data_IF_304931163225
#
_entry.id   IF_304931163225
#
_cell.length_a   1.000
_cell.length_b   1.000
_cell.length_c   1.000
_cell.angle_alpha   90.00
_cell.angle_beta   90.00
_cell.angle_gamma   90.00
#
_symmetry.space_group_name_H-M   'P 1'
#
loop_
_entity.id
_entity.type
_entity.pdbx_description
1 polymer ?
#
# COMPACT_ATOMS: atom_id res chain seq x y z
N UNK A 1 38.75 40.39 -26.63
CA UNK A 1 36.94 40.48 -25.60
C UNK A 1 36.93 39.22 -24.96
N UNK A 2 36.50 39.61 -23.77
CA UNK A 2 35.82 39.23 -22.48
C UNK A 2 36.22 37.68 -22.16
N UNK A 3 36.90 37.10 -21.19
CA UNK A 3 36.84 36.10 -20.52
C UNK A 3 35.68 35.04 -20.28
N UNK A 4 35.45 33.89 -19.87
CA UNK A 4 36.28 33.28 -18.47
C UNK A 4 37.01 31.48 -19.01
N UNK A 5 37.45 31.37 -18.09
CA UNK A 5 38.12 30.29 -17.75
C UNK A 5 36.94 29.62 -16.68
N UNK A 6 36.72 28.34 -16.70
CA UNK A 6 36.75 27.18 -15.33
C UNK A 6 37.73 26.18 -15.70
N UNK A 7 38.35 25.59 -14.81
CA UNK A 7 39.48 24.29 -14.77
C UNK A 7 38.64 23.03 -14.46
N UNK A 8 39.73 22.04 -15.26
CA UNK A 8 39.31 20.64 -15.28
C UNK A 8 38.81 20.00 -13.17
N UNK A 9 37.90 18.93 -13.83
CA UNK A 9 38.56 17.43 -13.13
C UNK A 9 37.15 16.49 -13.26
N UNK A 10 37.79 15.10 -14.04
CA UNK A 10 36.90 14.08 -13.83
C UNK A 10 38.19 12.53 -13.73
N UNK A 11 38.16 11.16 -13.62
CA UNK A 11 36.56 11.22 -12.67
C UNK A 11 36.63 10.32 -11.82
N UNK A 12 35.86 8.95 -11.90
CA UNK A 12 35.48 7.93 -10.51
C UNK A 12 35.07 8.50 -9.15
N UNK A 13 33.87 7.97 -8.83
CA UNK A 13 34.01 6.53 -8.03
C UNK A 13 32.42 5.98 -8.14
N UNK A 14 32.09 4.45 -8.60
CA UNK A 14 31.27 3.54 -8.79
C UNK A 14 31.58 3.23 -7.21
N UNK A 15 29.92 2.71 -6.30
CA UNK A 15 29.76 1.94 -5.06
C UNK A 15 29.08 2.45 -4.49
N UNK A 16 28.39 2.44 -3.53
CA UNK A 16 28.03 2.18 -1.67
C UNK A 16 27.53 2.98 -1.40
N UNK A 17 26.47 3.30 -0.56
CA UNK A 17 25.96 3.74 0.65
C UNK A 17 24.35 4.35 0.20
N UNK A 18 23.42 4.15 0.93
CA UNK A 18 22.44 4.85 1.02
C UNK A 18 22.46 6.14 2.16
N UNK A 19 23.03 7.11 1.13
CA UNK A 19 23.35 7.92 2.06
C UNK A 19 22.21 8.65 2.17
N UNK A 20 21.01 8.64 3.22
CA UNK A 20 19.78 9.00 3.59
C UNK A 20 20.46 10.55 3.98
N UNK A 21 20.17 11.32 2.65
CA UNK A 21 20.80 13.02 2.85
C UNK A 21 20.08 13.94 4.05
N UNK A 22 20.85 14.25 5.08
CA UNK A 22 20.67 14.99 6.20
C UNK A 22 20.02 16.09 6.24
N UNK A 23 18.92 15.57 7.26
CA UNK A 23 17.27 16.10 7.36
C UNK A 23 17.30 17.91 6.93
N UNK A 24 17.15 18.34 5.72
CA UNK A 24 16.88 19.41 5.63
C UNK A 24 15.82 20.35 6.42
N UNK A 25 15.34 21.82 6.24
CA UNK A 25 15.05 22.59 7.43
C UNK A 25 13.34 21.54 7.82
N UNK A 26 13.19 20.94 8.69
CA UNK A 26 12.36 20.34 9.28
C UNK A 26 10.68 20.96 8.69
N UNK A 27 10.21 20.86 7.56
CA UNK A 27 9.29 20.63 6.53
C UNK A 27 7.88 20.13 7.69
N UNK A 28 6.73 20.53 7.92
CA UNK A 28 5.48 19.79 8.65
C UNK A 28 5.59 18.53 8.48
N UNK A 29 4.99 17.69 8.89
CA UNK A 29 4.74 16.34 8.28
C UNK A 29 3.23 16.92 7.04
N UNK A 30 2.82 17.71 7.88
CA UNK A 30 1.27 17.39 7.24
C UNK A 30 1.67 18.53 5.92
N UNK A 31 2.63 19.59 5.57
CA UNK A 31 3.09 20.26 4.67
C UNK A 31 3.77 19.40 3.76
N UNK A 32 4.76 18.83 4.03
CA UNK A 32 6.03 18.02 3.19
C UNK A 32 4.96 17.47 2.74
N UNK A 33 3.74 16.44 3.15
CA UNK A 33 2.75 15.49 2.70
C UNK A 33 2.16 15.86 1.50
N UNK A 34 2.12 17.11 1.80
CA UNK A 34 0.59 17.92 0.77
C UNK A 34 2.01 18.77 -0.58
N UNK A 35 3.43 18.23 -0.78
CA UNK A 35 3.81 18.22 -1.62
C UNK A 35 3.48 16.80 -2.73
N UNK A 36 3.59 15.42 -2.14
CA UNK A 36 2.84 14.41 -3.04
C UNK A 36 1.43 14.38 -3.10
N UNK A 37 0.87 14.82 -2.73
CA UNK A 37 -0.88 14.10 -2.47
C UNK A 37 -1.76 15.36 -1.85
N UNK A 38 -2.60 14.57 -1.67
CA UNK A 38 -4.07 15.19 -0.51
C UNK A 38 -4.00 14.63 0.75
N UNK A 39 -3.93 15.63 1.61
CA UNK A 39 -3.96 15.18 3.22
C UNK A 39 -4.96 15.21 4.39
N UNK A 40 -5.67 14.46 4.52
CA UNK A 40 -6.91 14.88 5.28
C UNK A 40 -6.42 14.24 7.15
N UNK A 41 -6.49 15.19 7.89
CA UNK A 41 -6.35 14.50 9.25
C UNK A 41 -7.34 14.14 10.10
N UNK A 42 -7.32 13.03 10.69
CA UNK A 42 -8.43 11.98 11.00
C UNK A 42 -8.18 12.07 12.98
N UNK A 43 -9.19 12.66 13.66
CA UNK A 43 -8.45 13.09 14.85
C UNK A 43 -9.59 11.76 15.13
N UNK A 44 -8.99 11.18 17.20
CA UNK A 44 -9.60 10.39 17.54
C UNK A 44 -11.29 10.85 18.19
N UNK A 45 -12.08 9.79 18.09
CA UNK A 45 -13.45 10.36 19.06
C UNK A 45 -13.13 9.89 20.53
N UNK A 46 -12.34 8.82 20.33
CA UNK A 46 -12.24 8.41 22.20
C UNK A 46 -11.78 9.41 22.91
N UNK A 47 -12.09 9.56 24.42
CA UNK A 47 -11.03 9.73 25.36
C UNK A 47 -9.36 9.51 25.52
N UNK A 48 -8.90 10.04 26.00
CA UNK A 48 -7.75 9.65 26.45
C UNK A 48 -7.47 7.94 26.70
N UNK A 49 -6.98 7.23 25.75
CA UNK A 49 -7.22 5.48 26.04
C UNK A 49 -5.87 5.67 26.81
N UNK A 50 -5.14 6.36 27.29
CA UNK A 50 -3.90 5.91 27.98
C UNK A 50 -2.86 5.26 26.88
N UNK A 51 -2.86 5.45 25.37
CA UNK A 51 -1.92 4.86 24.60
C UNK A 51 -1.27 5.87 24.70
N UNK A 52 0.01 5.29 23.94
CA UNK A 52 1.23 6.06 23.95
C UNK A 52 0.56 6.95 22.83
N UNK A 53 1.18 8.02 22.64
CA UNK A 53 1.48 9.35 21.12
C UNK A 53 1.69 8.24 19.95
N UNK A 54 0.51 7.89 18.97
CA UNK A 54 0.67 7.20 18.21
C UNK A 54 0.52 7.82 16.86
N UNK A 55 1.32 7.58 16.09
CA UNK A 55 1.07 8.60 14.82
C UNK A 55 0.97 7.67 13.33
N UNK A 56 -0.33 7.38 12.98
CA UNK A 56 0.17 6.70 11.87
C UNK A 56 -0.39 7.51 10.46
N UNK A 57 0.18 7.26 9.27
CA UNK A 57 -0.47 7.54 7.93
C UNK A 57 -0.53 6.71 7.11
N UNK A 58 -2.27 6.59 7.20
CA UNK A 58 -2.85 6.00 5.88
C UNK A 58 -2.63 6.48 4.66
N UNK A 59 -2.02 5.23 4.08
CA UNK A 59 -1.66 5.68 2.64
C UNK A 59 -2.44 4.84 1.59
N UNK A 60 -3.39 6.23 1.30
CA UNK A 60 -4.59 5.24 0.27
C UNK A 60 -3.71 4.96 -0.95
N UNK A 61 -3.51 3.58 -1.26
CA UNK A 61 -3.67 3.04 -2.83
C UNK A 61 -4.93 2.82 -3.01
N UNK A 62 -4.74 3.49 -4.20
CA UNK A 62 -6.09 3.15 -5.29
C UNK A 62 -5.81 2.07 -6.63
N UNK A 63 -5.64 1.25 -5.95
CA UNK A 63 -5.89 -0.03 -6.78
C UNK A 63 -7.20 0.02 -6.81
N UNK A 64 -7.93 0.40 -7.84
CA UNK A 64 -9.22 0.46 -8.72
C UNK A 64 -9.98 -0.62 -8.08
N UNK A 65 -10.63 0.14 -7.03
CA UNK A 65 -11.87 -0.53 -6.13
C UNK A 65 -12.30 0.91 -5.49
N UNK A 66 -13.65 0.94 -6.85
CA UNK A 66 -14.38 1.45 -5.79
C UNK A 66 -15.57 0.91 -5.27
N UNK A 67 -16.56 1.42 -4.44
CA UNK A 67 -17.40 0.44 -4.08
C UNK A 67 -17.84 -0.49 -4.87
N UNK A 68 -17.56 -0.87 -6.16
CA UNK A 68 -17.73 -1.97 -7.64
C UNK A 68 -16.47 -2.42 -6.85
N UNK A 69 -16.90 -4.26 -7.58
CA UNK A 69 -15.50 -5.00 -7.73
C UNK A 69 -15.65 -4.52 -9.39
N UNK A 70 -15.07 -3.53 -10.29
CA UNK A 70 -14.89 -2.72 -11.41
C UNK A 70 -13.85 -4.18 -11.83
N UNK A 71 -14.59 -5.08 -13.00
CA UNK A 71 -12.94 -5.78 -14.14
C UNK A 71 -13.31 -5.06 -14.88
N UNK A 72 -11.84 -4.34 -14.77
CA UNK A 72 -11.72 -3.55 -15.61
C UNK A 72 -10.82 -4.39 -17.05
N UNK A 73 -11.31 -4.35 -18.10
CA UNK A 73 -10.21 -4.62 -19.47
C UNK A 73 -9.94 -3.61 -19.49
N UNK A 74 -8.79 -3.04 -19.00
CA UNK A 74 -8.35 -1.60 -19.72
C UNK A 74 -6.85 -1.25 -18.68
N UNK A 75 -6.04 -0.28 -18.87
CA UNK A 75 -4.69 -0.22 -18.61
C UNK A 75 -4.82 0.16 -17.16
N UNK A 76 -4.65 -0.61 -16.26
CA UNK A 76 -4.18 -0.03 -14.86
C UNK A 76 -2.68 0.19 -14.73
N UNK A 77 -2.32 -0.58 -15.83
CA UNK A 77 -0.42 -0.15 -16.32
C UNK A 77 -0.23 1.02 -16.42
N UNK A 78 -1.09 1.72 -16.70
CA UNK A 78 -1.20 3.38 -17.22
C UNK A 78 -1.89 4.34 -16.44
N UNK A 79 -1.93 3.91 -15.44
CA UNK A 79 -2.11 4.88 -14.17
C UNK A 79 -0.55 5.01 -12.84
N UNK A 80 0.83 5.87 -13.26
CA UNK A 80 1.40 5.68 -12.36
C UNK A 80 1.40 6.59 -11.22
N UNK A 81 1.38 5.61 -10.16
CA UNK A 81 1.24 6.24 -8.90
C UNK A 81 2.40 5.99 -8.16
N UNK A 82 3.29 6.34 -7.68
CA UNK A 82 4.38 6.96 -6.89
C UNK A 82 4.19 7.21 -5.83
N UNK A 83 4.02 6.43 -4.55
CA UNK A 83 3.91 6.86 -3.37
C UNK A 83 5.91 6.94 -2.63
N UNK A 84 6.58 6.98 -3.65
CA UNK A 84 8.35 6.44 -3.14
C UNK A 84 8.93 7.61 -2.05
N UNK A 85 8.29 8.84 -2.97
CA UNK A 85 8.43 9.94 -2.59
C UNK A 85 7.71 10.32 -1.40
N UNK A 86 6.89 10.03 -0.85
CA UNK A 86 6.19 10.29 0.15
C UNK A 86 6.84 9.00 1.32
N UNK A 87 6.86 7.97 1.03
CA UNK A 87 7.18 6.63 1.85
C UNK A 87 8.91 7.45 2.21
N UNK A 88 9.90 8.16 1.72
CA UNK A 88 11.12 8.24 1.35
C UNK A 88 10.73 9.76 2.76
N UNK A 89 9.97 10.39 2.50
CA UNK A 89 9.65 11.08 3.05
C UNK A 89 9.06 11.29 4.42
N UNK A 90 8.49 10.41 4.62
CA UNK A 90 7.80 9.53 6.01
C UNK A 90 9.07 8.88 7.11
N UNK A 91 9.85 8.27 6.38
CA UNK A 91 11.16 7.41 6.86
C UNK A 91 11.75 8.46 7.64
N UNK A 92 12.31 9.66 6.55
CA UNK A 92 12.94 11.08 7.38
C UNK A 92 12.76 11.41 8.77
N UNK A 93 11.39 11.03 8.22
CA UNK A 93 10.51 11.63 9.16
C UNK A 93 10.26 10.89 10.86
N UNK A 94 11.05 9.51 10.53
CA UNK A 94 11.04 8.47 11.96
C UNK A 94 10.09 7.58 11.68
N UNK A 95 9.62 7.27 10.49
CA UNK A 95 8.61 6.55 10.19
C UNK A 95 8.73 5.09 9.83
N UNK A 96 8.95 4.39 10.52
CA UNK A 96 9.96 2.74 10.45
C UNK A 96 8.89 1.50 9.95
N UNK A 97 7.35 1.73 10.38
CA UNK A 97 7.00 0.39 9.99
C UNK A 97 6.03 0.52 8.75
N UNK A 98 5.73 0.00 7.95
CA UNK A 98 4.95 -0.46 6.66
C UNK A 98 3.99 -1.46 6.82
N UNK A 99 2.71 -1.52 6.92
CA UNK A 99 1.59 -2.62 7.17
C UNK A 99 1.16 -2.80 5.55
N UNK A 100 0.78 -3.63 5.27
CA UNK A 100 0.39 -4.12 3.63
C UNK A 100 -0.77 -4.95 4.21
N UNK A 101 -1.99 -4.88 3.37
CA UNK A 101 -2.61 -6.17 3.23
C UNK A 101 -2.30 -7.18 2.34
N UNK A 102 -2.05 -8.54 2.87
CA UNK A 102 -1.37 -9.18 2.11
C UNK A 102 -1.08 -10.65 3.18
N UNK A 103 -0.68 -10.73 4.56
CA UNK A 103 0.13 -11.86 5.12
C UNK A 103 -0.67 -11.07 6.46
N UNK A 104 -0.15 -12.02 7.63
CA UNK A 104 -0.34 -11.37 9.23
C UNK A 104 1.77 -11.31 9.32
N UNK A 105 2.29 -10.40 10.28
CA UNK A 105 3.41 -10.18 10.56
C UNK A 105 4.83 -9.78 9.65
N UNK A 106 5.44 -10.00 9.88
CA UNK A 106 7.08 -10.00 9.19
C UNK A 106 6.83 -10.99 7.61
N UNK A 107 6.97 -10.02 6.73
CA UNK A 107 6.61 -11.13 5.35
C UNK A 107 7.92 -12.03 5.65
N UNK A 108 8.02 -13.45 5.28
CA UNK A 108 8.91 -14.45 5.13
C UNK A 108 9.67 -14.35 4.27
N UNK A 109 11.32 -14.49 4.17
CA UNK A 109 12.05 -14.06 3.82
C UNK A 109 12.73 -16.05 3.00
N UNK A 110 12.45 -16.80 3.58
CA UNK A 110 12.40 -18.16 3.23
C UNK A 110 11.46 -18.65 2.04
N UNK A 111 11.77 -19.41 1.09
CA UNK A 111 11.06 -20.13 0.16
C UNK A 111 9.28 -19.93 0.09
N UNK A 112 9.18 -18.83 -1.07
CA UNK A 112 7.72 -18.76 -1.11
C UNK A 112 7.62 -17.36 -2.22
N UNK A 113 6.54 -17.10 -2.16
CA UNK A 113 5.78 -15.91 -3.29
C UNK A 113 6.52 -14.56 -3.33
N UNK A 114 6.68 -14.40 -1.69
CA UNK A 114 7.19 -12.92 -1.50
C UNK A 114 8.83 -13.03 -1.34
N UNK A 115 9.56 -14.05 -1.65
CA UNK A 115 11.48 -14.41 -1.50
C UNK A 115 11.20 -14.36 -3.09
N UNK A 116 10.07 -14.67 -3.85
CA UNK A 116 10.65 -14.78 -5.23
C UNK A 116 10.27 -13.63 -5.92
N UNK A 117 8.90 -12.57 -5.34
CA UNK A 117 9.13 -11.15 -5.50
C UNK A 117 10.41 -10.21 -4.66
N UNK A 118 11.05 -10.71 -3.64
CA UNK A 118 12.54 -10.08 -3.23
C UNK A 118 13.53 -9.87 -4.37
N UNK A 119 13.54 -11.38 -4.72
CA UNK A 119 14.49 -11.56 -5.39
C UNK A 119 14.06 -10.54 -6.99
N UNK A 120 13.07 -10.86 -7.80
CA UNK A 120 12.63 -9.72 -8.64
C UNK A 120 13.18 -8.39 -8.27
N UNK A 121 12.65 -7.75 -7.52
CA UNK A 121 12.71 -6.59 -6.96
C UNK A 121 14.50 -5.96 -6.99
N UNK A 122 15.07 -6.84 -6.08
CA UNK A 122 16.45 -7.03 -5.72
C UNK A 122 17.10 -6.70 -7.41
N UNK A 123 17.29 -8.12 -8.23
CA UNK A 123 17.57 -7.71 -9.22
C UNK A 123 16.93 -6.40 -10.27
N UNK A 124 15.88 -5.88 -10.71
CA UNK A 124 15.18 -4.72 -11.16
C UNK A 124 16.37 -3.59 -10.63
N UNK A 125 16.47 -3.67 -9.06
CA UNK A 125 17.27 -2.72 -8.72
C UNK A 125 18.57 -2.63 -9.11
N UNK A 126 19.17 -3.89 -9.19
CA UNK A 126 20.60 -3.85 -9.25
C UNK A 126 20.64 -3.44 -11.08
N UNK A 127 19.89 -3.80 -11.77
CA UNK A 127 20.13 -3.07 -12.91
C UNK A 127 19.98 -1.42 -13.47
N UNK A 128 19.12 -0.64 -12.50
CA UNK A 128 18.84 0.47 -12.45
C UNK A 128 17.34 0.91 -12.85
N UNK A 129 16.66 -0.23 -13.34
CA UNK A 129 14.98 -0.69 -13.82
C UNK A 129 14.39 0.72 -13.05
N UNK A 130 13.46 1.25 -13.62
CA UNK A 130 12.42 2.36 -13.46
C UNK A 130 11.48 1.05 -12.86
N UNK A 131 11.40 0.55 -11.47
CA UNK A 131 10.04 -0.70 -10.77
C UNK A 131 8.84 -0.01 -10.43
N UNK A 132 9.38 1.86 -10.18
CA UNK A 132 7.85 2.24 -9.98
C UNK A 132 6.98 2.13 -11.51
N UNK A 133 7.23 1.39 -12.79
CA UNK A 133 6.71 1.39 -13.86
C UNK A 133 6.01 -0.25 -13.17
N UNK A 134 6.34 -0.58 -12.46
CA UNK A 134 5.49 -2.04 -11.67
C UNK A 134 4.25 -1.44 -10.44
N UNK A 135 3.21 -1.38 -10.92
CA UNK A 135 2.59 -1.32 -9.82
C UNK A 135 2.20 -2.57 -8.76
N UNK A 136 2.83 -3.34 -9.46
CA UNK A 136 3.00 -5.03 -8.02
C UNK A 136 3.58 -4.87 -7.64
N UNK A 137 3.95 -5.41 -6.40
CA UNK A 137 4.46 -5.18 -4.79
C UNK A 137 4.91 -4.38 -4.12
N UNK A 138 4.10 -3.15 -4.59
CA UNK A 138 4.54 -2.03 -3.71
C UNK A 138 5.27 -1.74 -2.32
N UNK A 139 4.82 -2.47 -1.30
CA UNK A 139 5.54 -3.27 -0.26
C UNK A 139 6.33 -3.33 0.07
N UNK A 140 6.99 -5.27 -0.96
CA UNK A 140 8.17 -5.47 -0.85
C UNK A 140 9.11 -4.67 -1.27
N UNK A 141 8.67 -3.97 -2.52
CA UNK A 141 9.43 -3.12 -2.91
C UNK A 141 10.19 -1.84 -2.07
N UNK A 142 9.26 -1.04 -1.52
CA UNK A 142 9.83 -0.25 -0.54
C UNK A 142 10.39 -0.62 0.80
N UNK A 143 10.17 -2.25 1.31
CA UNK A 143 11.12 -2.67 2.56
C UNK A 143 12.32 -2.94 1.24
N UNK A 144 12.53 -3.68 0.42
CA UNK A 144 14.23 -3.25 -0.32
C UNK A 144 14.75 -2.48 -0.76
N UNK A 145 13.92 -0.98 -0.91
CA UNK A 145 14.63 0.15 -1.28
C UNK A 145 15.49 0.79 0.13
N UNK A 146 14.81 0.55 0.57
CA UNK A 146 14.57 1.48 2.15
C UNK A 146 14.90 -0.14 3.49
N UNK A 147 15.80 -0.80 2.98
CA UNK A 147 16.08 -2.46 3.57
C UNK A 147 16.75 -2.21 5.33
N UNK A 148 16.95 -1.00 5.80
CA UNK A 148 17.90 -0.74 6.79
C UNK A 148 17.05 0.28 7.70
N UNK A 149 15.81 1.03 7.49
CA UNK A 149 14.78 1.94 8.46
C UNK A 149 13.39 1.43 8.38
N UNK A 150 12.93 0.24 7.28
CA UNK A 150 11.72 0.60 6.60
C UNK A 150 11.42 -1.09 6.93
N UNK A 151 10.86 -1.45 8.21
CA UNK A 151 9.59 -2.61 8.54
C UNK A 151 8.85 -3.18 7.36
N UNK A 152 8.53 -4.02 6.52
CA UNK A 152 6.86 -4.35 5.98
C UNK A 152 6.34 -5.26 6.84
N UNK A 153 5.42 -5.23 6.78
CA UNK A 153 4.54 -6.10 7.93
C UNK A 153 3.20 -6.75 7.15
N UNK A 154 2.85 -7.95 7.31
CA UNK A 154 1.62 -8.07 6.55
C UNK A 154 0.80 -8.01 8.18
N UNK A 155 -0.88 -7.24 7.49
CA UNK A 155 -1.59 -7.32 8.51
C UNK A 155 -2.88 -7.62 8.30
N UNK A 156 -3.18 -8.54 7.34
CA UNK A 156 -4.65 -9.01 6.81
C UNK A 156 -4.90 -10.42 7.52
N UNK A 157 -5.60 -10.53 8.14
CA UNK A 157 -6.22 -11.70 8.60
C UNK A 157 -6.54 -12.66 7.79
N UNK A 158 -5.64 -13.87 7.66
CA UNK A 158 -5.73 -14.71 6.83
C UNK A 158 -6.87 -15.71 6.59
N UNK A 159 -7.85 -15.65 7.17
CA UNK A 159 -9.26 -16.43 7.14
C UNK A 159 -9.96 -15.66 6.22
N UNK A 160 -10.04 -14.33 6.53
CA UNK A 160 -10.66 -13.54 6.10
C UNK A 160 -10.18 -13.40 4.11
N UNK A 161 -8.57 -13.02 4.27
CA UNK A 161 -8.27 -13.46 2.98
C UNK A 161 -8.34 -14.55 2.09
N UNK A 162 -8.62 -15.55 2.81
CA UNK A 162 -8.47 -16.94 2.50
C UNK A 162 -10.19 -17.02 1.47
N UNK A 163 -11.27 -16.37 2.99
CA UNK A 163 -12.60 -16.65 2.26
C UNK A 163 -13.09 -15.78 1.23
N UNK A 164 -12.24 -14.75 1.02
CA UNK A 164 -12.32 -13.57 -0.14
C UNK A 164 -11.64 -14.26 -1.60
N UNK A 165 -10.65 -15.11 -1.23
CA UNK A 165 -10.13 -15.50 -2.57
C UNK A 165 -10.66 -17.08 -2.70
N UNK A 166 -11.42 -17.81 -2.11
CA UNK A 166 -12.03 -18.79 -2.49
C UNK A 166 -13.53 -18.39 -3.57
N UNK A 167 -14.34 -17.44 -2.70
CA UNK A 167 -15.02 -16.35 -2.77
C UNK A 167 -14.88 -15.74 -4.74
N UNK A 168 -13.89 -15.51 -4.48
CA UNK A 168 -13.21 -15.06 -6.25
C UNK A 168 -12.87 -15.84 -7.15
N UNK A 169 -12.79 -17.00 -6.84
CA UNK A 169 -12.36 -18.56 -7.31
C UNK A 169 -13.83 -18.92 -8.23
N UNK A 170 -14.61 -18.67 -7.03
CA UNK A 170 -16.11 -19.65 -7.45
C UNK A 170 -16.70 -18.04 -8.55
N UNK A 171 -16.61 -16.83 -8.50
CA UNK A 171 -16.45 -15.64 -9.32
C UNK A 171 -15.93 -16.23 -10.65
N UNK A 172 -14.99 -16.65 -10.87
CA UNK A 172 -14.10 -16.64 -12.30
C UNK A 172 -14.37 -18.26 -12.74
N UNK A 173 -14.80 -19.08 -11.75
CA UNK A 173 -15.64 -19.87 -12.69
C UNK A 173 -17.11 -19.78 -13.26
N UNK A 174 -17.72 -18.76 -12.43
CA UNK A 174 -19.35 -18.84 -13.28
C UNK A 174 -19.55 -17.49 -14.20
N UNK A 175 -18.15 -16.69 -14.13
CA UNK A 175 -17.93 -15.70 -14.96
C UNK A 175 -18.26 -15.71 -16.38
N UNK A 176 -16.81 -16.83 -17.09
CA UNK A 176 -17.19 -17.12 -18.39
C UNK A 176 -18.81 -17.61 -18.96
N UNK A 177 -19.64 -18.01 -18.06
CA UNK A 177 -20.91 -18.22 -18.45
C UNK A 177 -22.24 -17.38 -18.68
N UNK A 178 -21.93 -16.15 -18.11
CA UNK A 178 -23.00 -14.96 -18.03
C UNK A 178 -22.89 -14.14 -19.65
N UNK A 179 -21.74 -14.29 -20.05
CA UNK A 179 -22.01 -13.42 -21.40
C UNK A 179 -22.11 -14.34 -22.98
N UNK A 180 -22.19 -15.92 -23.04
CA UNK A 180 -22.29 -16.49 -23.91
C UNK A 180 -23.67 -16.99 -24.27
N UNK A 181 -24.06 -16.69 -25.66
CA UNK A 181 -25.36 -17.25 -26.25
C UNK A 181 -25.61 -18.50 -26.26
N UNK A 182 -24.51 -19.52 -26.36
CA UNK A 182 -25.01 -20.88 -26.15
C UNK A 182 -25.30 -21.31 -25.18
N UNK A 183 -25.05 -20.77 -24.02
CA UNK A 183 -25.27 -21.14 -22.84
C UNK A 183 -26.60 -20.81 -22.61
N UNK A 184 -27.71 -21.99 -21.70
CA UNK A 184 -29.45 -21.91 -21.30
C UNK A 184 -28.69 -20.00 -20.74
N UNK A 185 -30.61 -19.53 -20.81
CA UNK A 185 -31.20 -18.66 -20.12
C UNK A 185 -31.01 -18.79 -18.33
N UNK A 186 -31.74 -19.92 -18.25
CA UNK A 186 -31.21 -20.58 -16.69
C UNK A 186 -30.20 -20.83 -15.76
N UNK A 187 -29.30 -21.33 -16.70
CA UNK A 187 -27.80 -21.57 -16.26
C UNK A 187 -27.22 -19.95 -16.28
N UNK A 188 -27.22 -19.22 -17.13
CA UNK A 188 -26.81 -17.60 -17.26
C UNK A 188 -27.46 -16.93 -16.08
N UNK A 189 -28.31 -16.75 -15.47
CA UNK A 189 -29.25 -16.12 -14.80
C UNK A 189 -28.83 -17.05 -13.20
N UNK A 190 -28.44 -17.94 -12.76
CA UNK A 190 -27.66 -18.55 -11.96
C UNK A 190 -26.50 -18.60 -11.60
N UNK A 191 -25.73 -18.12 -12.66
CA UNK A 191 -24.05 -18.01 -12.57
C UNK A 191 -24.25 -16.59 -12.70
N UNK A 192 -25.11 -15.68 -13.01
CA UNK A 192 -25.20 -14.05 -12.58
C UNK A 192 -25.48 -13.76 -10.68
N UNK A 193 -26.14 -14.56 -10.74
CA UNK A 193 -26.90 -14.57 -9.15
C UNK A 193 -25.91 -15.12 -8.11
N UNK A 194 -25.02 -16.00 -8.17
CA UNK A 194 -24.01 -16.40 -7.74
C UNK A 194 -22.25 -15.71 -7.90
N UNK A 195 -22.71 -14.82 -8.85
CA UNK A 195 -21.39 -13.38 -8.79
C UNK A 195 -22.04 -12.50 -8.03
N UNK A 196 -22.84 -12.10 -8.25
CA UNK A 196 -23.59 -10.88 -7.41
C UNK A 196 -23.35 -11.58 -6.07
N UNK A 197 -23.67 -13.17 -5.66
CA UNK A 197 -23.69 -13.00 -3.94
C UNK A 197 -22.24 -13.17 -3.36
N UNK A 198 -21.35 -13.51 -4.61
CA UNK A 198 -20.13 -13.79 -3.82
C UNK A 198 -19.29 -11.79 -3.99
N UNK A 199 -19.86 -11.28 -4.53
CA UNK A 199 -18.96 -9.68 -5.14
C UNK A 199 -19.48 -8.99 -3.59
N UNK A 200 -21.17 -9.51 -3.34
CA UNK A 200 -21.67 -8.82 -2.06
C UNK A 200 -20.92 -9.09 -0.48
N UNK A 201 -20.56 -10.21 -0.45
CA UNK A 201 -19.71 -11.50 0.62
C UNK A 201 -18.14 -10.18 0.57
N UNK A 202 -17.67 -10.06 -0.43
CA UNK A 202 -16.36 -9.47 -0.71
C UNK A 202 -16.62 -7.97 -0.24
N UNK A 203 -17.42 -7.57 -0.55
CA UNK A 203 -17.85 -6.10 -0.40
C UNK A 203 -17.92 -5.75 1.20
N UNK A 204 -19.05 -7.22 1.75
CA UNK A 204 -19.46 -6.65 3.45
C UNK A 204 -17.62 -7.13 3.72
N UNK A 205 -16.80 -7.76 3.42
CA UNK A 205 -15.75 -8.49 3.98
C UNK A 205 -14.24 -7.33 3.89
N UNK A 206 -14.24 -6.66 3.01
CA UNK A 206 -13.60 -5.04 2.69
C UNK A 206 -13.62 -4.32 4.26
N UNK A 207 -14.47 -3.84 4.38
CA UNK A 207 -14.41 -2.92 6.32
C UNK A 207 -13.95 -3.77 7.07
N UNK A 208 -14.37 -5.12 7.18
CA UNK A 208 -13.57 -6.00 7.75
C UNK A 208 -12.05 -6.32 8.11
N UNK A 209 -11.56 -6.80 6.80
CA UNK A 209 -9.83 -6.43 6.21
C UNK A 209 -9.70 -5.01 6.63
N UNK A 210 -9.92 -3.41 6.17
CA UNK A 210 -9.10 -2.68 6.60
C UNK A 210 -9.46 -2.00 8.07
N UNK A 211 -10.35 -2.90 9.31
CA UNK A 211 -10.19 -2.79 10.76
C UNK A 211 -9.67 -3.86 11.19
N UNK A 212 -9.36 -4.87 11.00
CA UNK A 212 -8.37 -6.03 10.86
C UNK A 212 -6.70 -5.21 10.96
N UNK A 213 -6.20 -4.43 9.88
CA UNK A 213 -4.80 -4.32 9.51
C UNK A 213 -5.12 -2.98 10.43
N UNK A 214 -5.67 -2.33 10.56
CA UNK A 214 -5.53 -1.28 11.26
C UNK A 214 -4.85 -1.76 12.83
N UNK A 215 -6.03 -2.75 13.22
CA UNK A 215 -5.89 -3.20 14.69
C UNK A 215 -4.46 -3.96 14.87
N UNK A 216 -4.34 -4.56 13.98
CA UNK A 216 -2.82 -5.49 13.88
C UNK A 216 -1.62 -4.62 13.83
N UNK A 217 -1.54 -3.20 13.27
CA UNK A 217 -0.67 -2.16 13.19
C UNK A 217 -1.07 -1.97 14.03
N UNK A 218 -1.52 -1.62 14.86
CA UNK A 218 -1.53 -1.03 16.57
C UNK A 218 -0.61 -1.99 17.41
N UNK A 219 -1.53 -3.02 17.18
CA UNK A 219 -0.80 -4.25 18.09
C UNK A 219 0.79 -4.10 18.02
N UNK A 220 1.41 -4.45 16.77
CA UNK A 220 2.89 -4.07 16.08
C UNK A 220 3.24 -3.09 17.06
N UNK A 221 2.91 -1.63 16.93
CA UNK A 221 3.16 -0.63 16.96
C UNK A 221 3.38 -0.65 18.59
N UNK A 222 2.75 -1.11 19.71
CA UNK A 222 2.73 -1.48 21.09
C UNK A 222 3.80 -2.08 21.37
N UNK A 223 3.98 -3.45 20.60
CA UNK A 223 4.73 -4.38 21.02
C UNK A 223 6.11 -3.71 20.68
N UNK A 224 6.74 -3.23 19.57
CA UNK A 224 7.81 -3.03 19.33
C UNK A 224 8.31 -1.83 19.75
N UNK A 225 7.23 -1.01 20.63
CA UNK A 225 7.55 0.15 21.33
C UNK A 225 7.99 1.66 20.08
N UNK A 226 6.91 1.18 18.83
CA UNK A 226 7.28 2.00 17.82
C UNK A 226 6.01 3.17 17.78
N UNK A 227 6.10 4.57 17.76
CA UNK A 227 5.39 5.53 17.91
C UNK A 227 4.94 6.09 16.71
N UNK A 228 5.61 5.90 15.57
CA UNK A 228 5.19 6.09 13.94
C UNK A 228 5.23 4.90 12.99
N UNK A 229 3.74 4.94 11.72
CA UNK A 229 3.72 3.70 11.49
C UNK A 229 3.06 4.16 10.18
N UNK A 230 3.06 3.98 8.89
CA UNK A 230 2.44 3.45 7.77
C UNK A 230 1.81 2.63 7.28
N UNK A 231 0.43 2.69 7.01
CA UNK A 231 -0.42 2.02 6.80
C UNK A 231 -0.98 2.10 5.00
N UNK A 232 -0.77 0.88 4.19
CA UNK A 232 -0.69 0.96 2.69
C UNK A 232 -2.00 0.49 2.33
N UNK A 233 -2.95 0.86 2.08
CA UNK A 233 -4.23 -0.36 2.02
C UNK A 233 -5.08 0.43 0.62
N UNK A 234 -5.45 -0.49 0.32
CA UNK A 234 -6.56 -0.46 -1.17
C UNK A 234 -7.55 1.11 -0.55
N UNK A 235 -8.28 1.27 -1.79
CA UNK A 235 -8.85 3.05 -1.21
C UNK A 235 -10.19 2.44 -0.67
N UNK A 236 -10.35 1.29 -1.01
CA UNK A 236 -11.68 0.35 -0.56
C UNK A 236 -11.58 0.09 1.15
N UNK A 237 -10.92 -0.01 1.44
CA UNK A 237 -10.24 -0.72 2.94
C UNK A 237 -10.15 0.27 3.98
N UNK A 238 -10.35 1.99 3.48
CA UNK A 238 -10.13 2.68 4.42
C UNK A 238 -10.46 2.70 5.05
N UNK A 239 -12.14 3.02 4.80
CA UNK A 239 -12.93 3.25 6.01
C UNK A 239 -13.04 2.29 7.00
N UNK A 240 -13.09 1.37 7.22
CA UNK A 240 -12.87 0.19 7.87
C UNK A 240 -12.07 0.34 8.56
N UNK A 241 -10.63 0.77 8.23
CA UNK A 241 -9.10 1.20 8.95
C UNK A 241 -9.06 2.32 9.73
N UNK A 242 -10.19 3.01 9.00
CA UNK A 242 -10.22 4.77 10.22
C UNK A 242 -11.31 4.57 11.30
N UNK A 243 -11.83 3.75 11.56
CA UNK A 243 -12.99 3.26 12.01
C UNK A 243 -12.01 2.86 13.36
N UNK A 244 -11.55 1.56 13.15
CA UNK A 244 -10.69 1.12 13.62
C UNK A 244 -9.64 1.86 14.50
N UNK A 245 -8.82 2.68 14.05
CA UNK A 245 -7.74 3.97 14.31
C UNK A 245 -8.62 5.14 15.81
N UNK A 246 -10.00 5.32 15.20
CA UNK A 246 -10.83 6.25 15.90
C UNK A 246 -11.37 5.37 17.19
N UNK A 247 -12.05 4.41 16.99
CA UNK A 247 -12.37 3.66 18.00
C UNK A 247 -11.26 3.34 19.44
N UNK A 248 -9.87 2.94 18.81
CA UNK A 248 -8.90 2.76 19.71
C UNK A 248 -7.85 4.06 19.72
N UNK A 249 -8.36 5.96 19.62
CA UNK A 249 -7.85 7.15 20.09
C UNK A 249 -6.55 7.34 18.92
N UNK A 250 -6.31 7.19 18.27
CA UNK A 250 -5.14 6.84 17.28
C UNK A 250 -4.97 8.48 16.26
N UNK A 251 -4.40 8.99 16.37
CA UNK A 251 -4.40 10.25 15.17
C UNK A 251 -3.80 9.65 14.09
N UNK A 252 -4.90 9.94 13.06
CA UNK A 252 -4.58 9.61 11.77
C UNK A 252 -4.40 10.52 10.71
N UNK A 253 -3.05 10.40 10.00
CA UNK A 253 -3.09 11.74 8.86
C UNK A 253 -3.73 10.41 7.36
N UNK A 254 -4.62 10.60 6.66
CA UNK A 254 -5.49 10.11 5.39
C UNK A 254 -4.34 10.68 3.75
N UNK A 255 -3.39 10.00 3.43
CA UNK A 255 -2.93 10.75 2.59
C UNK A 255 -2.99 9.59 0.96
N UNK A 256 -3.34 10.22 -0.05
CA UNK A 256 -3.57 10.37 -1.41
C UNK A 256 -2.58 10.83 -2.33
N UNK A 257 -2.04 10.20 -3.08
CA UNK A 257 -0.80 10.08 -4.01
C UNK A 257 -1.35 11.42 -5.40
N UNK A 258 -1.20 11.94 -6.07
CA UNK A 258 -1.67 12.41 -7.36
C UNK A 258 -1.14 11.02 -8.27
N UNK A 259 -2.59 11.27 -8.98
CA UNK A 259 -2.89 9.87 -10.32
C UNK A 259 -2.22 10.74 -11.45
N UNK A 260 -1.25 9.65 -12.16
CA UNK A 260 -0.69 10.43 -13.33
C UNK A 260 -1.36 9.51 -14.62
N UNK A 261 -2.15 10.22 -15.39
CA UNK A 261 -1.84 8.99 -16.62
C UNK A 261 -0.77 9.50 -17.33
N UNK A 262 -0.57 8.06 -17.89
CA UNK A 262 0.89 7.77 -18.37
C UNK A 262 0.74 8.12 -19.60
N UNK A 263 1.43 9.42 -20.81
CA UNK A 263 2.10 9.78 -21.79
C UNK A 263 2.46 8.61 -22.74
#
# INVERSE_FOLDING_TARGET
>A
MRLRSVVHLFPAILLAGCVVPEPGPEVPLDEGLRMFGEVALVRPQAPDTGLPHLQVVLIRDRHVVHGTITWERGPLRDIRRDNRHAIGFLIRKGFTLLGCEASRGPLPDDDGPSAAHRAAVRDALARGDRLHDLTVYQPIRYEEEFRDVLTVLGMEDPTLYKADAERLGQILEVRPLIGRADIPEGTRNEAARTMLTHMKAISANVDARGRAAACNLIEHMLVEGNDRAMLLLGGAHAAGALAAFRDQGVTVRVFQCKSYARR
#
